data_IF_295119584417
#
_entry.id   IF_295119584417
#
_cell.length_a   1.000
_cell.length_b   1.000
_cell.length_c   1.000
_cell.angle_alpha   90.00
_cell.angle_beta   90.00
_cell.angle_gamma   90.00
#
_symmetry.space_group_name_H-M   'P 1'
#
loop_
_entity.id
_entity.type
_entity.pdbx_description
1 polymer ?
#
# COMPACT_ATOMS: atom_id res chain seq x y z
N UNK A 1 28.15 -10.45 -8.35
CA UNK A 1 27.63 -9.41 -9.11
C UNK A 1 26.02 -9.03 -8.51
N UNK A 2 25.98 -7.58 -8.72
CA UNK A 2 24.43 -7.60 -7.92
C UNK A 2 23.67 -7.64 -9.56
N UNK A 3 22.81 -8.14 -10.09
CA UNK A 3 21.93 -8.02 -11.01
C UNK A 3 20.78 -6.71 -10.72
N UNK A 4 21.26 -5.71 -11.33
CA UNK A 4 20.47 -4.83 -10.97
C UNK A 4 19.32 -4.49 -11.98
N UNK A 5 19.71 -5.40 -12.76
CA UNK A 5 18.51 -5.04 -13.82
C UNK A 5 17.14 -6.58 -13.51
N UNK A 6 17.42 -7.03 -12.70
CA UNK A 6 16.11 -7.74 -11.57
C UNK A 6 15.32 -6.75 -10.42
N UNK A 7 14.36 -5.77 -11.02
CA UNK A 7 14.27 -4.96 -10.03
C UNK A 7 12.88 -5.52 -9.08
N UNK A 8 13.16 -5.18 -8.08
CA UNK A 8 12.19 -5.78 -6.82
C UNK A 8 10.41 -5.15 -6.87
N UNK A 9 9.56 -5.24 -7.48
CA UNK A 9 7.85 -5.26 -7.25
C UNK A 9 7.49 -5.60 -6.13
N UNK A 10 6.94 -4.49 -5.04
CA UNK A 10 6.27 -5.24 -4.01
C UNK A 10 4.71 -4.60 -4.14
N UNK A 11 3.69 -5.40 -4.38
CA UNK A 11 1.82 -5.09 -4.77
C UNK A 11 1.10 -5.30 -3.53
N UNK A 12 1.16 -3.72 -3.06
CA UNK A 12 -0.27 -3.38 -1.90
C UNK A 12 -1.43 -3.89 -1.91
N UNK A 13 -2.59 -5.00 -1.83
CA UNK A 13 -3.94 -5.42 -2.64
C UNK A 13 -3.18 -5.96 -3.63
N UNK A 14 -2.84 -6.71 -3.31
CA UNK A 14 -2.56 -7.98 -4.82
C UNK A 14 -4.20 -9.15 -5.16
N UNK A 15 -4.66 -8.89 -4.01
CA UNK A 15 -5.18 -10.27 -4.19
C UNK A 15 -6.71 -9.27 -4.31
N UNK A 16 -6.58 -7.82 -5.20
CA UNK A 16 -7.78 -7.27 -5.32
C UNK A 16 -7.94 -7.37 -6.33
N UNK A 17 -9.19 -6.56 -7.60
CA UNK A 17 -9.32 -7.33 -8.73
C UNK A 17 -7.69 -6.17 -9.42
N UNK A 18 -7.63 -4.86 -8.92
CA UNK A 18 -6.50 -4.38 -9.64
C UNK A 18 -5.32 -4.89 -9.81
N UNK A 19 -5.03 -5.36 -8.09
CA UNK A 19 -3.50 -5.41 -7.63
C UNK A 19 -3.49 -6.94 -8.65
N UNK A 20 -4.46 -7.77 -8.57
CA UNK A 20 -3.89 -8.92 -9.05
C UNK A 20 -3.59 -8.79 -10.74
N UNK A 21 -4.56 -8.05 -10.83
CA UNK A 21 -4.11 -7.86 -12.83
C UNK A 21 -2.48 -7.42 -13.00
N UNK A 22 -2.14 -6.41 -11.95
CA UNK A 22 -1.04 -5.77 -12.08
C UNK A 22 -0.17 -7.34 -11.84
N UNK A 23 0.17 -7.68 -10.68
CA UNK A 23 0.88 -8.54 -10.56
C UNK A 23 0.86 -10.00 -11.70
N UNK A 24 -0.62 -10.21 -12.41
CA UNK A 24 0.25 -11.38 -13.59
C UNK A 24 -0.02 -10.57 -14.85
N UNK A 25 0.34 -9.13 -15.25
CA UNK A 25 1.27 -8.74 -16.29
C UNK A 25 2.68 -8.52 -15.81
N UNK A 26 2.90 -8.63 -14.40
CA UNK A 26 4.62 -8.42 -14.22
C UNK A 26 4.98 -9.79 -14.37
N UNK A 27 4.38 -10.81 -13.98
CA UNK A 27 4.84 -11.91 -13.95
C UNK A 27 4.73 -12.49 -15.85
N UNK A 28 3.57 -12.04 -16.41
CA UNK A 28 3.48 -12.25 -18.12
C UNK A 28 4.85 -11.86 -18.54
N UNK A 29 5.36 -10.36 -18.35
CA UNK A 29 6.63 -10.00 -18.58
C UNK A 29 8.16 -10.68 -17.81
N UNK A 30 7.85 -11.37 -16.92
CA UNK A 30 9.09 -12.04 -16.42
C UNK A 30 9.37 -11.01 -15.41
N UNK A 31 9.14 -10.10 -14.60
CA UNK A 31 8.92 -9.96 -13.20
C UNK A 31 8.51 -9.72 -11.92
N UNK A 32 9.45 -10.75 -11.20
CA UNK A 32 8.86 -10.76 -10.09
C UNK A 32 7.89 -9.46 -9.16
N UNK A 33 7.01 -9.96 -8.58
CA UNK A 33 6.34 -8.99 -7.53
C UNK A 33 5.71 -9.92 -6.33
N UNK A 34 6.12 -9.30 -5.07
CA UNK A 34 5.68 -9.67 -3.84
C UNK A 34 4.30 -9.18 -3.44
N UNK A 35 3.80 -10.30 -3.14
CA UNK A 35 2.19 -9.67 -2.96
C UNK A 35 2.68 -8.75 -1.04
N UNK A 36 1.74 -7.65 -0.77
CA UNK A 36 2.14 -7.56 0.20
C UNK A 36 0.17 -7.10 0.93
N UNK A 37 -0.35 -7.89 2.19
CA UNK A 37 -1.44 -7.13 2.30
C UNK A 37 -1.59 -6.19 3.07
N UNK A 38 -2.60 -5.66 2.57
CA UNK A 38 -3.24 -4.11 2.74
C UNK A 38 -3.42 -4.33 4.31
N UNK A 39 -2.79 -3.76 5.39
CA UNK A 39 -3.49 -3.14 6.68
C UNK A 39 -4.97 -2.74 6.52
N UNK A 40 -5.61 -3.12 6.97
CA UNK A 40 -7.19 -2.56 7.42
C UNK A 40 -6.97 -1.33 8.42
N UNK A 41 -7.52 0.18 7.64
CA UNK A 41 -7.35 1.44 8.14
C UNK A 41 -8.60 1.86 8.40
N UNK A 42 -9.41 2.53 9.57
CA UNK A 42 -10.43 3.38 9.34
C UNK A 42 -10.25 4.83 10.29
N UNK A 43 -10.52 5.76 9.50
CA UNK A 43 -10.66 7.10 10.52
C UNK A 43 -11.82 8.16 10.40
N UNK A 44 -12.07 8.92 11.12
CA UNK A 44 -13.18 9.92 11.25
C UNK A 44 -13.01 11.24 10.93
N UNK A 45 -11.52 11.52 10.36
CA UNK A 45 -10.64 12.80 10.25
C UNK A 45 -11.12 13.06 8.63
N UNK A 46 -11.63 13.92 8.22
CA UNK A 46 -11.93 14.40 6.98
C UNK A 46 -11.01 15.69 6.45
N UNK A 47 -9.93 16.40 7.74
CA UNK A 47 -9.09 17.00 7.24
C UNK A 47 -7.61 16.11 6.86
N UNK A 48 -7.39 16.64 5.93
CA UNK A 48 -5.80 16.17 5.25
C UNK A 48 -4.75 16.21 5.99
N UNK A 49 -4.60 17.36 7.23
CA UNK A 49 -3.86 17.39 7.90
C UNK A 49 -3.66 16.68 9.25
N UNK A 50 -4.84 16.45 9.73
CA UNK A 50 -5.37 15.27 10.72
C UNK A 50 -4.91 13.87 10.06
N UNK A 51 -5.25 13.72 8.75
CA UNK A 51 -4.65 12.56 8.30
C UNK A 51 -3.29 11.72 8.28
N UNK A 52 -2.64 12.79 7.89
CA UNK A 52 -1.49 13.02 7.65
C UNK A 52 -0.82 12.84 9.35
N UNK A 53 -1.84 13.12 9.99
CA UNK A 53 -1.00 13.12 11.68
C UNK A 53 -1.21 11.65 12.04
N UNK A 54 -2.36 11.55 11.96
CA UNK A 54 -2.59 9.97 12.28
C UNK A 54 -1.98 8.66 11.66
N UNK A 55 -1.87 9.32 10.57
CA UNK A 55 -0.56 8.26 9.93
C UNK A 55 0.57 8.23 10.41
N UNK A 56 1.30 9.45 10.89
CA UNK A 56 2.34 9.73 11.26
C UNK A 56 2.23 8.98 12.56
N UNK A 57 1.27 8.76 13.52
CA UNK A 57 1.18 8.03 15.02
C UNK A 57 0.90 5.95 14.94
N UNK A 58 0.89 6.00 13.53
CA UNK A 58 0.53 3.99 13.68
C UNK A 58 2.13 3.61 13.23
N UNK A 59 2.93 4.12 14.04
CA UNK A 59 4.37 3.89 14.20
C UNK A 59 4.33 2.06 14.09
N UNK A 60 3.60 1.09 14.72
CA UNK A 60 3.60 -0.18 14.32
C UNK A 60 3.85 -0.75 12.64
N UNK A 61 2.37 0.19 12.28
CA UNK A 61 1.96 -0.02 10.91
C UNK A 61 2.78 0.09 10.13
N UNK A 62 3.56 1.70 10.09
CA UNK A 62 4.73 2.13 9.46
C UNK A 62 5.67 1.03 9.90
N UNK A 63 6.01 0.71 10.99
CA UNK A 63 7.32 -0.45 11.17
C UNK A 63 6.83 -2.07 10.05
N UNK A 64 6.07 -2.30 10.51
CA UNK A 64 5.89 -4.01 9.72
C UNK A 64 5.66 -3.39 8.03
N UNK A 65 5.08 -2.28 7.51
CA UNK A 65 5.55 -1.77 5.81
C UNK A 65 6.70 -1.52 5.53
N UNK A 66 7.53 -1.00 6.70
CA UNK A 66 8.66 -0.75 6.03
C UNK A 66 9.60 -1.92 6.20
N UNK A 67 9.42 -3.17 6.85
CA UNK A 67 9.60 -4.15 7.12
C UNK A 67 9.79 -4.65 5.23
N UNK A 68 8.03 -4.92 5.02
CA UNK A 68 8.51 -5.74 4.00
C UNK A 68 8.08 -5.16 2.70
N UNK A 69 8.74 -3.75 2.55
CA UNK A 69 9.16 -2.71 1.56
C UNK A 69 10.80 -3.16 1.39
N UNK A 70 11.61 -3.70 2.34
CA UNK A 70 12.89 -3.63 2.32
C UNK A 70 13.47 -4.62 1.27
N UNK A 71 13.97 -3.62 0.20
CA UNK A 71 15.23 -4.23 -1.30
C UNK A 71 13.76 -3.87 -2.03
N UNK A 72 12.99 -3.11 -1.70
CA UNK A 72 11.79 -2.53 -2.88
C UNK A 72 12.83 -1.89 -4.06
N UNK A 73 12.36 -1.79 -5.17
CA UNK A 73 12.67 -0.91 -5.94
C UNK A 73 11.84 -0.07 -6.51
N UNK A 74 10.38 -0.71 -6.34
CA UNK A 74 9.08 -0.19 -7.30
C UNK A 74 7.65 -0.39 -5.96
N UNK A 75 6.93 0.07 -5.29
CA UNK A 75 6.11 -0.39 -4.49
C UNK A 75 4.86 0.57 -4.98
N UNK A 76 4.16 -0.57 -5.66
CA UNK A 76 2.51 -0.69 -5.66
C UNK A 76 1.55 -0.27 -4.66
N UNK A 77 0.78 0.37 -5.07
CA UNK A 77 -0.40 0.79 -3.94
C UNK A 77 -1.66 0.51 -5.00
N UNK A 78 -2.34 -0.84 -5.00
CA UNK A 78 -3.52 -1.21 -5.39
C UNK A 78 -4.04 -1.48 -4.52
N UNK A 79 -4.01 -1.19 -2.93
CA UNK A 79 -5.26 -0.98 -2.49
C UNK A 79 -6.25 0.01 -2.46
N UNK A 80 -7.52 -0.20 -1.94
CA UNK A 80 -8.51 0.89 -1.77
C UNK A 80 -10.07 0.49 -2.06
N UNK A 81 -11.10 0.68 -1.68
CA UNK A 81 -12.43 0.75 -1.41
C UNK A 81 -13.05 1.17 -2.97
N UNK A 82 -13.87 0.91 -3.50
CA UNK A 82 -14.88 0.94 -4.50
C UNK A 82 -16.08 1.33 -3.71
N UNK A 83 -16.76 2.42 -3.74
CA UNK A 83 -17.87 2.01 -2.77
C UNK A 83 -19.16 2.97 -3.30
N UNK A 84 -19.61 2.51 -4.66
CA UNK A 84 -20.99 3.34 -4.77
C UNK A 84 -22.09 3.14 -3.34
N UNK A 85 -22.27 2.02 -2.94
CA UNK A 85 -23.13 1.43 -1.67
C UNK A 85 -22.38 1.33 -0.20
N UNK A 86 -21.21 1.90 -0.57
CA UNK A 86 -20.64 2.18 0.88
C UNK A 86 -21.28 2.80 2.17
N UNK A 87 -21.08 2.36 3.19
CA UNK A 87 -22.20 3.04 3.89
C UNK A 87 -21.11 3.22 5.50
N UNK A 88 -20.34 2.26 5.34
CA UNK A 88 -19.04 2.96 6.30
C UNK A 88 -17.62 3.86 5.59
N UNK A 89 -18.13 5.36 6.16
CA UNK A 89 -16.85 5.95 5.42
C UNK A 89 -16.08 6.22 6.04
N UNK A 90 -15.60 5.49 7.53
CA UNK A 90 -14.72 5.78 8.03
C UNK A 90 -13.77 4.33 7.67
N UNK A 91 -13.87 3.40 7.11
CA UNK A 91 -13.49 3.04 6.47
C UNK A 91 -12.80 3.15 4.97
N UNK A 92 -14.09 4.04 4.26
CA UNK A 92 -13.64 4.02 3.00
C UNK A 92 -12.70 4.99 3.10
N UNK A 93 -12.74 6.32 3.87
CA UNK A 93 -11.03 7.20 4.16
C UNK A 93 -10.11 6.56 4.43
N UNK A 94 -10.59 5.31 5.23
CA UNK A 94 -8.87 5.02 5.86
C UNK A 94 -8.25 4.16 4.74
N UNK A 95 -9.49 3.36 3.80
CA UNK A 95 -8.58 2.67 2.77
C UNK A 95 -7.75 3.77 1.66
N UNK A 96 -8.61 4.85 1.51
CA UNK A 96 -8.24 5.75 0.03
C UNK A 96 -7.56 6.83 0.54
N UNK A 97 -7.40 7.46 1.78
CA UNK A 97 -6.85 8.43 2.19
C UNK A 97 -5.75 7.96 3.56
N UNK A 98 -6.03 7.63 4.39
CA UNK A 98 -4.79 6.89 5.53
C UNK A 98 -3.88 6.07 5.22
N UNK A 99 -4.87 5.20 4.27
CA UNK A 99 -3.39 4.12 3.85
C UNK A 99 -2.24 4.49 3.38
N UNK A 100 -2.77 5.15 1.84
CA UNK A 100 -1.65 5.60 1.15
C UNK A 100 -0.41 6.67 1.53
N UNK A 101 -1.46 7.03 3.27
CA UNK A 101 -0.11 8.44 3.53
C UNK A 101 0.87 7.33 4.22
N UNK A 102 0.08 6.25 5.28
CA UNK A 102 1.12 5.42 5.83
C UNK A 102 2.09 4.68 5.06
N UNK A 103 1.81 4.31 3.58
CA UNK A 103 2.54 3.68 2.30
C UNK A 103 3.59 4.17 2.35
N UNK A 104 3.05 5.81 2.05
CA UNK A 104 4.21 6.45 1.70
C UNK A 104 5.16 6.79 2.62
N UNK A 105 5.14 6.87 4.12
CA UNK A 105 6.17 7.25 5.41
C UNK A 105 6.62 6.06 5.43
N UNK A 106 6.37 5.09 5.55
CA UNK A 106 6.55 3.66 5.28
C UNK A 106 7.74 3.28 4.22
N UNK A 107 7.74 3.94 3.23
CA UNK A 107 8.09 4.01 1.47
C UNK A 107 9.07 5.03 1.96
N UNK A 108 9.38 5.84 2.74
CA UNK A 108 10.23 6.95 2.76
C UNK A 108 11.32 6.23 3.55
N UNK A 109 11.11 5.10 4.75
CA UNK A 109 11.92 5.20 5.98
C UNK A 109 12.68 3.44 5.18
N UNK A 110 12.57 3.16 4.25
CA UNK A 110 13.26 2.22 3.60
C UNK A 110 14.49 2.62 2.38
#
# INVERSE_FOLDING_TARGET
>A
VNDVSDPQWKVIGASGFVGSSIVARLNAEGISADPIEAPRLATRATDPEIIIDEARRLEGIIDSLADAFAGAHVIVNAAGLAAPNMQDLPALVGANALLPAVIAIAAQRT
#
